data_IF_160974272658
#
_entry.id   IF_160974272658
#
_cell.length_a   1.000
_cell.length_b   1.000
_cell.length_c   1.000
_cell.angle_alpha   90.00
_cell.angle_beta   90.00
_cell.angle_gamma   90.00
#
_symmetry.space_group_name_H-M   'P 1'
#
loop_
_entity.id
_entity.type
_entity.pdbx_description
1 polymer ?
#
# COMPACT_ATOMS: atom_id res chain seq x y z
N UNK A 1 4.53 18.97 -27.93
CA UNK A 1 3.06 17.99 -26.86
C UNK A 1 3.40 16.80 -27.19
N UNK A 2 3.05 16.00 -28.40
CA UNK A 2 3.11 15.29 -28.65
C UNK A 2 4.11 14.16 -28.24
N UNK A 3 5.60 14.50 -28.45
CA UNK A 3 6.90 13.71 -28.15
C UNK A 3 6.79 13.48 -26.27
N UNK A 4 6.16 14.59 -25.49
CA UNK A 4 6.11 14.54 -24.10
C UNK A 4 5.03 13.72 -23.57
N UNK A 5 4.10 13.58 -24.29
CA UNK A 5 2.87 12.39 -24.12
C UNK A 5 3.32 10.77 -24.30
N UNK A 6 3.59 10.86 -24.96
CA UNK A 6 4.68 9.65 -25.84
C UNK A 6 5.46 8.71 -24.83
N UNK A 7 6.48 9.57 -24.35
CA UNK A 7 7.47 9.91 -23.73
C UNK A 7 6.17 9.59 -22.00
N UNK A 8 5.43 10.06 -21.58
CA UNK A 8 5.35 9.57 -20.41
C UNK A 8 4.06 8.58 -20.16
N UNK A 9 3.64 8.22 -21.34
CA UNK A 9 2.93 6.76 -21.89
C UNK A 9 3.96 5.47 -21.54
N UNK A 10 4.95 6.03 -21.98
CA UNK A 10 6.66 4.89 -22.39
C UNK A 10 7.06 4.31 -20.84
N UNK A 11 7.15 5.40 -20.06
CA UNK A 11 7.03 5.41 -18.92
C UNK A 11 6.38 4.95 -17.91
N UNK A 12 4.96 5.41 -17.98
CA UNK A 12 3.99 4.58 -16.99
C UNK A 12 3.85 3.12 -17.97
N UNK A 13 4.21 2.92 -19.32
CA UNK A 13 4.18 1.43 -19.15
C UNK A 13 5.01 0.46 -18.50
N UNK A 14 6.48 1.32 -18.57
CA UNK A 14 7.81 0.41 -17.67
C UNK A 14 7.24 0.72 -16.04
N UNK A 15 6.42 1.58 -15.85
CA UNK A 15 6.19 1.51 -14.20
C UNK A 15 4.94 0.34 -13.74
N UNK A 16 4.32 0.63 -14.82
CA UNK A 16 2.94 -0.94 -14.66
C UNK A 16 3.82 -2.37 -15.14
N UNK A 17 4.79 -2.35 -15.95
CA UNK A 17 5.19 -3.29 -15.97
C UNK A 17 6.10 -4.43 -14.92
N UNK A 18 7.15 -2.93 -13.87
CA UNK A 18 7.38 -3.43 -13.00
C UNK A 18 6.75 -3.50 -11.77
N UNK A 19 5.38 -2.67 -11.59
CA UNK A 19 4.39 -3.29 -10.78
C UNK A 19 3.63 -4.26 -10.76
N UNK A 20 3.80 -5.26 -11.96
CA UNK A 20 3.34 -6.71 -11.99
C UNK A 20 4.44 -7.04 -11.65
N UNK A 21 5.40 -7.16 -12.00
CA UNK A 21 6.92 -7.59 -11.52
C UNK A 21 6.73 -7.93 -9.78
N UNK A 22 6.78 -6.64 -9.16
CA UNK A 22 6.76 -6.23 -8.14
C UNK A 22 5.42 -6.85 -6.95
N UNK A 23 4.51 -6.86 -7.93
CA UNK A 23 3.34 -7.56 -7.16
C UNK A 23 3.18 -8.64 -7.24
N UNK A 24 4.02 -9.70 -7.98
CA UNK A 24 3.93 -10.62 -7.79
C UNK A 24 4.85 -11.56 -6.67
N UNK A 25 5.90 -10.50 -6.28
CA UNK A 25 6.77 -10.79 -4.86
C UNK A 25 6.29 -10.23 -3.51
N UNK A 26 5.36 -9.29 -3.97
CA UNK A 26 4.32 -8.60 -2.48
C UNK A 26 3.41 -9.56 -2.70
N UNK A 27 3.19 -10.70 -3.11
CA UNK A 27 2.30 -11.64 -2.67
C UNK A 27 3.12 -12.96 -1.79
N UNK A 28 4.57 -13.06 -2.23
CA UNK A 28 5.11 -13.79 -1.41
C UNK A 28 5.37 -13.20 -0.67
N UNK A 29 5.64 -11.78 0.14
CA UNK A 29 6.18 -11.22 1.20
C UNK A 29 4.92 -10.97 2.06
N UNK A 30 3.61 -10.77 1.80
CA UNK A 30 2.44 -10.93 2.43
C UNK A 30 2.41 -12.91 2.88
N UNK A 31 2.48 -13.24 2.14
CA UNK A 31 2.52 -15.01 2.83
C UNK A 31 3.91 -15.19 3.64
N UNK A 32 4.99 -14.73 4.07
CA UNK A 32 6.03 -15.25 4.15
C UNK A 32 6.45 -14.59 5.15
N UNK A 33 6.24 -12.96 5.01
CA UNK A 33 6.68 -12.25 6.33
C UNK A 33 6.49 -12.78 7.83
N UNK A 34 4.69 -12.59 7.70
CA UNK A 34 4.19 -12.72 9.53
C UNK A 34 4.61 -14.18 9.77
N UNK A 35 5.13 -14.87 9.08
CA UNK A 35 5.70 -16.27 9.57
C UNK A 35 7.13 -16.43 9.81
N UNK A 36 7.52 -15.70 9.57
CA UNK A 36 9.14 -15.24 9.85
C UNK A 36 9.75 -16.29 8.76
N UNK A 37 9.27 -16.56 7.34
CA UNK A 37 9.85 -17.39 6.40
C UNK A 37 11.10 -16.77 5.62
N UNK A 38 12.03 -17.18 4.77
CA UNK A 38 12.65 -16.36 4.45
C UNK A 38 12.19 -16.17 2.71
N UNK A 39 12.20 -15.00 2.38
CA UNK A 39 11.84 -14.57 1.39
C UNK A 39 12.20 -14.68 0.29
N UNK A 40 13.54 -15.35 -0.12
CA UNK A 40 13.94 -15.66 -0.98
C UNK A 40 14.26 -17.42 -1.58
N UNK A 41 14.10 -17.92 -0.53
CA UNK A 41 14.07 -19.75 -0.10
C UNK A 41 13.21 -19.99 0.73
N UNK A 42 12.71 -21.41 -0.10
CA UNK A 42 12.27 -21.63 -1.06
C UNK A 42 11.84 -21.42 -2.37
N UNK A 43 12.23 -21.37 -3.60
CA UNK A 43 11.09 -20.75 -4.73
C UNK A 43 9.79 -21.26 -4.53
N UNK A 44 9.18 -20.67 -5.12
CA UNK A 44 7.86 -20.58 -5.45
C UNK A 44 6.93 -22.24 -6.24
N UNK A 45 6.55 -22.68 -5.14
CA UNK A 45 6.11 -24.14 -5.17
C UNK A 45 4.23 -24.24 -5.35
N UNK A 46 3.93 -24.94 -5.81
CA UNK A 46 2.32 -25.59 -5.75
C UNK A 46 2.01 -26.12 -4.68
N UNK A 47 1.13 -25.61 -3.11
CA UNK A 47 1.23 -26.21 -2.19
C UNK A 47 0.40 -27.81 -2.40
N UNK A 48 -0.60 -28.06 -3.27
CA UNK A 48 -1.17 -29.29 -3.65
C UNK A 48 -0.37 -30.43 -4.23
N UNK A 49 1.40 -30.32 -5.07
CA UNK A 49 1.62 -31.46 -5.20
C UNK A 49 3.17 -30.88 -5.34
N UNK A 50 3.58 -29.88 -4.44
CA UNK A 50 5.11 -29.37 -4.31
C UNK A 50 6.11 -29.54 -5.26
N UNK A 51 5.23 -29.18 -6.31
CA UNK A 51 6.18 -28.92 -7.81
C UNK A 51 6.65 -27.61 -7.90
N UNK A 52 7.97 -27.01 -8.02
CA UNK A 52 8.55 -25.54 -8.18
C UNK A 52 7.71 -25.38 -9.59
N UNK A 53 7.23 -23.81 -9.23
CA UNK A 53 6.39 -22.99 -10.12
C UNK A 53 7.55 -22.55 -11.36
N UNK A 54 7.17 -23.31 -12.49
CA UNK A 54 8.26 -22.97 -13.81
C UNK A 54 8.77 -21.44 -13.51
N UNK A 55 9.63 -20.97 -14.44
CA UNK A 55 9.34 -19.37 -14.65
C UNK A 55 8.68 -19.03 -15.42
N UNK A 56 8.28 -19.47 -16.57
CA UNK A 56 7.44 -19.23 -17.56
C UNK A 56 5.55 -19.28 -17.24
N UNK A 57 5.31 -19.83 -15.90
CA UNK A 57 4.27 -20.19 -14.92
C UNK A 57 4.31 -19.10 -14.23
N UNK A 58 5.23 -18.14 -14.16
CA UNK A 58 5.45 -17.30 -13.08
C UNK A 58 5.58 -15.89 -13.68
N UNK A 59 5.09 -15.46 -14.62
CA UNK A 59 4.64 -14.68 -15.74
C UNK A 59 3.14 -13.67 -15.03
N UNK A 60 3.24 -12.72 -14.20
CA UNK A 60 1.94 -11.95 -13.48
C UNK A 60 1.36 -11.61 -14.09
N UNK A 61 -0.07 -12.30 -13.80
CA UNK A 61 -1.47 -12.23 -14.43
C UNK A 61 -1.26 -13.28 -15.98
N UNK A 62 -0.33 -13.19 -16.69
CA UNK A 62 -0.57 -13.69 -17.48
C UNK A 62 -0.45 -14.85 -17.63
N UNK A 63 0.53 -15.67 -16.78
CA UNK A 63 0.02 -17.26 -16.85
C UNK A 63 -0.95 -17.69 -15.79
N UNK A 64 -1.77 -17.08 -15.03
CA UNK A 64 -2.81 -17.26 -14.25
C UNK A 64 -4.04 -17.56 -15.07
N UNK A 65 -4.38 -16.16 -16.29
CA UNK A 65 -5.14 -16.79 -17.23
C UNK A 65 -5.05 -17.77 -18.28
N UNK A 66 -3.62 -18.07 -18.71
CA UNK A 66 -3.27 -18.90 -19.55
C UNK A 66 -3.70 -20.32 -19.14
N UNK A 67 -3.06 -20.45 -17.82
CA UNK A 67 -3.92 -21.78 -16.76
C UNK A 67 -4.98 -21.77 -16.31
N UNK A 68 -5.77 -20.58 -16.62
CA UNK A 68 -7.47 -20.56 -16.22
C UNK A 68 -7.11 -20.93 -14.15
N UNK A 69 -6.28 -20.26 -13.97
CA UNK A 69 -6.54 -20.03 -12.46
C UNK A 69 -5.97 -21.76 -11.39
N UNK A 70 -5.47 -21.98 -12.20
CA UNK A 70 -4.65 -23.91 -11.86
C UNK A 70 -3.44 -23.89 -11.93
N UNK A 71 -2.86 -24.93 -10.85
CA UNK A 71 -1.34 -25.07 -11.39
C UNK A 71 -1.70 -26.35 -12.62
N UNK A 72 -0.18 -26.22 -13.68
CA UNK A 72 -0.54 -27.15 -14.84
C UNK A 72 -0.14 -28.94 -14.36
N UNK A 73 0.51 -28.74 -13.45
CA UNK A 73 0.55 -30.31 -13.36
C UNK A 73 -0.77 -31.37 -12.38
N UNK A 74 -0.96 -30.19 -10.99
CA UNK A 74 -1.90 -31.09 -10.16
C UNK A 74 -3.10 -30.61 -10.60
N UNK A 75 -3.86 -29.04 -11.18
CA UNK A 75 -5.07 -28.75 -11.85
C UNK A 75 -5.66 -28.44 -10.21
N UNK A 76 -5.01 -28.52 -8.97
CA UNK A 76 -5.26 -27.24 -7.78
C UNK A 76 -5.54 -25.94 -7.82
N UNK A 77 -6.78 -25.35 -8.09
CA UNK A 77 -7.05 -23.97 -8.13
C UNK A 77 -6.48 -22.94 -7.41
N UNK A 78 -5.49 -22.19 -8.62
CA UNK A 78 -4.75 -21.05 -7.95
C UNK A 78 -5.71 -19.42 -7.06
N UNK A 79 -5.76 -18.89 -5.93
CA UNK A 79 -6.50 -17.87 -6.19
C UNK A 79 -6.38 -16.66 -6.88
N UNK A 80 -7.63 -15.87 -7.10
CA UNK A 80 -7.65 -14.96 -7.84
C UNK A 80 -7.02 -13.61 -7.35
N UNK A 81 -6.69 -13.54 -6.16
CA UNK A 81 -5.72 -13.16 -5.11
C UNK A 81 -4.55 -12.34 -5.75
N UNK A 82 -4.04 -13.78 -6.46
CA UNK A 82 -2.78 -13.34 -6.99
C UNK A 82 -2.22 -12.50 -8.12
N UNK A 83 -3.15 -12.71 -9.31
CA UNK A 83 -3.46 -11.80 -9.83
C UNK A 83 -3.62 -10.21 -9.86
N UNK A 84 -5.19 -10.11 -9.32
CA UNK A 84 -5.91 -9.17 -8.77
C UNK A 84 -4.54 -7.96 -7.90
N UNK A 85 -3.73 -8.38 -6.84
CA UNK A 85 -2.72 -8.08 -6.66
C UNK A 85 -1.58 -7.43 -7.39
N UNK A 86 -1.30 -8.56 -8.21
CA UNK A 86 -0.38 -7.64 -9.55
C UNK A 86 -0.81 -6.54 -10.56
N UNK A 87 -2.21 -6.46 -11.05
CA UNK A 87 -2.74 -5.83 -11.73
C UNK A 87 -2.67 -5.06 -10.53
N UNK A 88 -3.08 -4.59 -9.45
CA UNK A 88 -3.44 -3.61 -8.83
C UNK A 88 -2.27 -2.76 -8.94
N UNK A 89 -1.54 -3.35 -8.15
CA UNK A 89 0.49 -3.00 -8.17
C UNK A 89 0.98 -2.15 -9.35
N UNK A 90 0.54 -2.90 -10.67
CA UNK A 90 0.80 -2.57 -12.07
C UNK A 90 -0.15 -0.85 -12.00
N UNK A 91 -1.33 -0.98 -12.00
CA UNK A 91 -2.14 0.29 -11.82
C UNK A 91 -2.08 1.39 -11.08
N UNK A 92 -1.51 1.42 -10.00
CA UNK A 92 -0.91 2.37 -8.92
C UNK A 92 0.42 2.69 -9.19
N UNK A 93 1.25 1.67 -9.89
CA UNK A 93 2.59 2.32 -10.22
C UNK A 93 2.71 3.14 -11.39
N UNK A 94 1.73 2.63 -12.31
CA UNK A 94 1.72 3.86 -13.50
C UNK A 94 0.67 4.82 -13.10
N UNK A 95 -0.27 5.09 -11.97
CA UNK A 95 -0.90 6.01 -11.79
C UNK A 95 -0.11 7.10 -10.91
N UNK A 96 0.89 6.35 -10.39
CA UNK A 96 2.11 7.63 -9.59
C UNK A 96 2.79 8.17 -10.52
N UNK A 97 3.51 7.74 -11.74
CA UNK A 97 3.89 8.01 -12.81
C UNK A 97 3.53 9.45 -13.77
N UNK A 98 1.81 9.15 -14.17
CA UNK A 98 1.04 9.59 -14.60
C UNK A 98 0.31 10.90 -13.92
N UNK A 99 0.47 10.89 -12.55
CA UNK A 99 0.05 12.02 -11.41
C UNK A 99 0.85 12.92 -10.96
N UNK A 100 2.13 12.42 -11.52
CA UNK A 100 3.71 13.30 -10.70
C UNK A 100 4.34 13.32 -11.57
N UNK A 101 4.56 15.03 -11.64
CA UNK A 101 5.55 15.60 -12.65
C UNK A 101 7.03 15.49 -12.45
N UNK A 102 7.48 14.88 -10.82
CA UNK A 102 8.60 15.25 -10.32
C UNK A 102 9.75 13.90 -10.05
N UNK A 103 10.73 13.52 -10.41
CA UNK A 103 11.19 12.65 -9.81
C UNK A 103 11.42 11.71 -8.53
N UNK A 104 11.10 13.28 -7.69
CA UNK A 104 10.89 13.28 -6.16
C UNK A 104 9.74 12.24 -5.88
N UNK A 105 8.81 12.56 -6.35
CA UNK A 105 7.47 12.31 -5.92
C UNK A 105 7.03 10.88 -6.43
N UNK A 106 7.81 10.66 -7.61
CA UNK A 106 7.79 9.16 -8.77
C UNK A 106 8.75 8.15 -7.54
N UNK A 107 9.37 8.67 -6.87
CA UNK A 107 10.29 7.74 -6.50
C UNK A 107 9.55 7.24 -5.15
N UNK A 108 9.17 8.38 -4.41
CA UNK A 108 8.05 8.47 -2.81
C UNK A 108 7.18 7.52 -3.39
N UNK A 109 6.26 7.57 -4.53
CA UNK A 109 5.29 7.50 -5.00
C UNK A 109 5.45 5.61 -4.94
N UNK A 110 6.29 5.32 -5.71
CA UNK A 110 6.61 3.70 -6.54
C UNK A 110 6.98 3.25 -5.15
N UNK A 111 7.78 3.78 -3.85
CA UNK A 111 7.78 2.72 -2.84
C UNK A 111 7.49 2.96 -2.07
N UNK A 112 6.13 3.79 -2.00
CA UNK A 112 5.27 3.88 -1.44
C UNK A 112 4.16 2.59 -1.21
N UNK A 113 4.00 2.82 -2.73
CA UNK A 113 3.21 1.65 -3.86
C UNK A 113 3.23 0.02 -3.02
N UNK A 114 4.46 -0.01 -3.25
CA UNK A 114 5.15 -1.15 -2.90
C UNK A 114 5.23 -1.46 -1.55
N UNK A 115 5.14 -0.88 -0.25
CA UNK A 115 5.52 -0.54 1.53
C UNK A 115 3.33 -0.95 1.16
N UNK A 116 2.78 -0.30 0.80
CA UNK A 116 1.50 -0.11 1.28
C UNK A 116 0.76 -1.59 1.04
N UNK A 117 0.88 -2.11 -0.38
CA UNK A 117 0.10 -2.96 -0.82
C UNK A 117 0.52 -4.52 0.04
N UNK A 118 1.63 -4.84 0.68
CA UNK A 118 1.65 -6.13 1.49
C UNK A 118 1.50 -5.58 2.83
N UNK A 119 1.36 -4.30 3.30
CA UNK A 119 0.93 -4.18 4.37
C UNK A 119 -0.44 -3.95 4.71
N UNK A 120 -1.19 -3.70 3.71
CA UNK A 120 -2.74 -3.83 3.51
C UNK A 120 -3.01 -5.23 3.93
N UNK A 121 -2.49 -6.34 2.84
CA UNK A 121 -2.51 -7.75 3.02
C UNK A 121 -2.31 -8.20 4.10
N UNK A 122 -1.19 -8.07 4.50
CA UNK A 122 -0.40 -8.81 6.03
C UNK A 122 -1.66 -8.29 7.18
N UNK A 123 -2.19 -7.17 7.05
CA UNK A 123 -3.24 -6.23 8.16
C UNK A 123 -4.73 -7.60 7.65
N UNK A 124 -5.05 -7.57 6.77
CA UNK A 124 -6.31 -7.94 6.36
C UNK A 124 -6.59 -9.20 6.84
N UNK A 125 -5.18 -10.03 6.70
CA UNK A 125 -5.14 -11.68 6.73
C UNK A 125 -4.70 -11.74 8.66
N UNK A 126 -3.91 -11.02 8.82
CA UNK A 126 -3.21 -11.19 10.38
C UNK A 126 -3.43 -9.78 11.44
N UNK A 127 -4.32 -9.19 10.80
CA UNK A 127 -4.32 -7.76 11.74
C UNK A 127 -2.60 -7.53 12.28
N UNK A 128 -1.86 -7.11 11.77
CA UNK A 128 -0.91 -7.08 12.37
C UNK A 128 0.08 -5.74 11.30
N UNK A 129 0.58 -4.89 11.43
CA UNK A 129 1.43 -4.29 10.70
C UNK A 129 3.09 -4.48 11.16
N UNK A 130 3.44 -5.36 10.05
CA UNK A 130 5.20 -5.67 10.23
C UNK A 130 5.97 -4.33 10.47
N UNK A 131 6.66 -4.03 11.53
CA UNK A 131 7.19 -2.94 12.19
C UNK A 131 8.58 -3.17 10.89
N UNK A 132 8.75 -4.27 10.65
CA UNK A 132 10.46 -3.91 9.64
C UNK A 132 9.74 -3.20 8.27
N UNK A 133 8.60 -2.98 8.10
CA UNK A 133 8.09 -2.56 6.87
C UNK A 133 8.13 -1.21 6.73
N UNK A 134 7.39 -0.79 7.94
CA UNK A 134 7.52 0.65 8.44
C UNK A 134 8.70 1.14 8.51
N UNK A 135 9.47 0.48 9.28
CA UNK A 135 10.83 1.01 9.67
C UNK A 135 11.60 0.90 8.23
N UNK A 136 11.50 0.12 7.22
CA UNK A 136 12.23 0.56 5.85
C UNK A 136 11.58 1.33 5.23
N UNK A 137 10.48 1.84 5.11
CA UNK A 137 9.62 2.97 4.82
C UNK A 137 10.03 4.33 5.14
N UNK A 138 10.14 4.13 6.24
CA UNK A 138 10.87 5.87 6.91
C UNK A 138 12.35 6.02 6.80
N UNK A 139 13.09 4.59 6.68
CA UNK A 139 14.34 5.09 6.42
C UNK A 139 14.01 5.41 4.94
N UNK A 140 13.62 4.70 4.13
CA UNK A 140 13.48 5.30 2.35
C UNK A 140 13.21 6.26 2.12
N UNK A 141 12.13 6.55 2.98
CA UNK A 141 11.04 8.60 2.27
C UNK A 141 12.27 8.87 3.06
N UNK A 142 12.93 9.37 3.55
CA UNK A 142 13.95 10.24 4.47
C UNK A 142 15.05 10.38 3.38
N UNK A 143 15.87 9.35 3.12
CA UNK A 143 16.85 8.83 1.93
C UNK A 143 16.47 9.24 0.72
N UNK A 144 15.84 8.97 0.33
CA UNK A 144 14.94 9.58 -0.83
C UNK A 144 14.60 11.05 -0.98
N UNK A 145 14.21 11.61 0.82
CA UNK A 145 14.30 13.14 0.44
C UNK A 145 15.69 13.95 0.44
N UNK A 146 16.69 13.33 1.37
CA UNK A 146 17.74 13.88 1.43
C UNK A 146 18.26 13.86 0.03
N UNK A 147 18.02 13.18 -0.78
CA UNK A 147 18.72 12.65 -2.18
C UNK A 147 18.24 13.73 -3.08
N UNK A 148 16.73 13.66 -3.29
CA UNK A 148 16.46 14.71 -4.14
C UNK A 148 15.72 15.77 -4.09
N UNK A 149 15.52 16.02 -2.64
CA UNK A 149 14.97 17.42 -1.96
C UNK A 149 14.98 17.25 -0.54
N UNK A 150 16.41 17.89 -0.69
CA UNK A 150 17.01 18.15 0.97
C UNK A 150 16.29 18.88 1.63
N UNK A 151 15.78 20.03 0.91
CA UNK A 151 15.07 21.47 1.73
C UNK A 151 13.89 21.02 2.27
N UNK A 152 13.27 19.93 1.52
CA UNK A 152 11.84 19.63 1.69
C UNK A 152 11.70 18.53 3.16
N UNK A 153 13.06 17.61 3.63
CA UNK A 153 13.22 17.05 4.42
C UNK A 153 12.38 17.16 6.07
N UNK A 154 12.47 19.03 6.80
CA UNK A 154 12.05 18.87 7.05
C UNK A 154 10.58 19.31 7.50
N UNK A 155 9.87 19.47 5.99
CA UNK A 155 8.70 19.46 5.65
C UNK A 155 7.94 17.81 6.20
N UNK A 156 8.69 16.60 5.62
CA UNK A 156 8.29 15.38 5.74
C UNK A 156 8.43 14.82 7.19
N UNK A 157 9.71 15.50 8.36
CA UNK A 157 9.71 14.79 9.39
C UNK A 157 8.44 15.96 10.28
N UNK A 158 8.17 17.04 10.25
CA UNK A 158 6.68 17.38 10.94
C UNK A 158 5.96 16.87 10.58
N UNK A 159 5.30 16.32 9.00
CA UNK A 159 3.83 15.57 8.85
C UNK A 159 4.12 14.35 8.88
N UNK A 160 5.24 13.22 9.74
CA UNK A 160 5.25 12.21 9.83
C UNK A 160 5.42 12.18 11.38
N UNK A 161 5.51 13.11 12.37
CA UNK A 161 5.44 13.74 13.66
C UNK A 161 3.93 13.97 13.60
N UNK A 162 3.51 14.83 13.37
CA UNK A 162 1.87 15.23 12.88
C UNK A 162 1.22 13.75 12.86
N UNK A 163 0.90 13.63 12.26
CA UNK A 163 0.57 12.21 11.53
C UNK A 163 0.81 11.18 12.45
N UNK A 164 1.74 10.37 13.03
CA UNK A 164 1.84 9.70 13.94
C UNK A 164 1.39 10.02 15.36
N UNK A 165 1.45 11.10 15.77
CA UNK A 165 1.27 11.36 17.02
C UNK A 165 -0.14 11.73 17.02
N UNK A 166 -0.73 12.11 16.35
CA UNK A 166 -2.00 12.23 16.13
C UNK A 166 -2.79 10.94 16.82
N UNK A 167 -2.63 9.70 15.47
CA UNK A 167 -2.81 8.52 15.86
C UNK A 167 -2.31 7.96 17.77
N UNK A 168 -0.92 8.90 17.56
CA UNK A 168 -1.03 8.15 19.12
C UNK A 168 -1.48 8.94 20.47
N UNK A 169 -2.06 9.89 19.48
CA UNK A 169 -3.01 10.82 20.88
C UNK A 169 -4.44 9.82 21.02
N UNK A 170 -4.85 9.65 20.06
CA UNK A 170 -6.30 8.39 19.98
C UNK A 170 -6.30 7.87 20.30
N UNK A 171 -4.99 6.63 20.30
CA UNK A 171 -4.27 5.67 20.66
C UNK A 171 -5.10 5.67 22.31
N UNK A 172 -3.80 6.78 23.13
CA UNK A 172 -3.70 7.00 24.61
C UNK A 172 -4.86 7.44 24.99
N UNK A 173 -5.71 7.99 24.01
CA UNK A 173 -7.34 8.84 24.81
C UNK A 173 -8.09 7.32 25.11
N UNK A 174 -8.07 6.24 23.85
CA UNK A 174 -8.96 5.02 24.59
C UNK A 174 -7.51 3.80 24.23
N UNK A 175 -7.38 3.45 25.31
CA UNK A 175 -6.55 1.72 25.60
C UNK A 175 -7.20 0.95 25.03
N UNK A 176 -6.72 0.36 24.26
CA UNK A 176 -7.03 -1.08 23.39
C UNK A 176 -7.80 -0.47 21.96
N UNK A 177 -8.15 0.59 21.55
CA UNK A 177 -8.72 1.01 21.00
C UNK A 177 -8.20 1.39 19.49
N UNK A 178 -6.76 1.15 19.41
CA UNK A 178 -6.32 1.13 18.49
C UNK A 178 -5.17 0.99 18.01
N UNK A 179 -4.20 0.12 17.61
CA UNK A 179 -3.00 -0.57 17.65
C UNK A 179 -1.55 0.26 17.10
N UNK A 180 -0.30 -0.06 17.66
CA UNK A 180 0.99 1.32 17.85
C UNK A 180 0.72 0.60 16.27
N UNK A 181 0.93 -0.18 15.73
CA UNK A 181 1.16 -0.14 14.12
C UNK A 181 0.34 0.57 13.55
N UNK A 182 -0.82 1.12 13.42
CA UNK A 182 -1.44 2.15 12.99
C UNK A 182 -0.72 3.35 13.12
N UNK A 183 -0.40 3.64 14.16
CA UNK A 183 0.40 4.76 14.56
C UNK A 183 2.08 4.69 13.89
N UNK A 184 2.34 3.60 13.91
CA UNK A 184 3.62 3.60 13.05
C UNK A 184 3.31 4.17 11.68
N UNK A 185 2.37 3.42 11.04
CA UNK A 185 2.08 3.38 9.59
C UNK A 185 1.88 5.04 9.12
N UNK A 186 1.49 5.67 9.77
CA UNK A 186 0.58 6.58 10.09
C UNK A 186 1.51 8.05 9.87
N UNK A 187 3.06 7.63 10.73
CA UNK A 187 3.83 8.41 10.97
C UNK A 187 5.07 8.24 9.26
N UNK A 188 4.43 6.83 8.99
CA UNK A 188 5.36 6.53 7.85
C UNK A 188 4.95 7.23 6.55
N UNK A 189 3.45 7.27 6.49
CA UNK A 189 2.96 7.88 5.72
C UNK A 189 2.49 9.36 5.39
N UNK A 190 3.29 10.09 6.81
CA UNK A 190 3.85 11.11 7.12
C UNK A 190 5.02 11.98 6.21
N UNK A 191 6.17 11.07 6.34
CA UNK A 191 6.89 10.92 5.66
C UNK A 191 7.36 10.88 4.22
N UNK A 192 6.15 10.36 3.57
CA UNK A 192 5.59 9.88 1.98
C UNK A 192 5.29 10.93 1.66
N UNK A 193 4.64 11.44 2.27
CA UNK A 193 3.08 12.40 1.40
C UNK A 193 3.24 13.92 2.15
N UNK A 194 4.21 14.34 3.28
CA UNK A 194 3.89 15.49 3.54
C UNK A 194 2.63 16.30 4.15
N UNK A 195 2.48 17.21 3.52
CA UNK A 195 1.10 17.76 3.82
C UNK A 195 0.00 16.90 3.68
N UNK A 196 0.07 16.60 2.45
CA UNK A 196 -1.29 15.64 1.90
C UNK A 196 -1.77 14.53 3.02
N UNK A 197 -0.73 14.04 3.41
CA UNK A 197 -0.86 13.07 4.64
C UNK A 197 -2.59 13.46 5.56
N UNK A 198 -2.61 14.59 5.32
CA UNK A 198 -4.07 14.86 6.12
C UNK A 198 -5.14 14.43 5.28
N UNK A 199 -5.15 13.80 3.59
CA UNK A 199 -6.12 13.68 2.61
C UNK A 199 -6.26 12.17 2.99
N UNK A 200 -4.82 11.73 3.59
CA UNK A 200 -4.36 9.85 3.99
C UNK A 200 -5.16 9.70 4.89
N UNK A 201 -5.24 10.57 6.26
CA UNK A 201 -5.78 10.04 7.53
C UNK A 201 -7.36 10.61 7.38
N UNK A 202 -7.89 11.82 6.40
CA UNK A 202 -9.37 11.68 6.49
C UNK A 202 -9.92 10.91 5.58
N UNK A 203 -9.47 9.81 4.26
CA UNK A 203 -9.89 9.55 3.65
C UNK A 203 -10.10 7.87 4.59
N UNK A 204 -8.76 7.49 5.15
CA UNK A 204 -9.14 6.44 6.35
C UNK A 204 -9.33 6.17 6.96
N UNK A 205 -10.13 7.52 8.06
CA UNK A 205 -10.68 7.46 9.04
C UNK A 205 -12.43 8.03 8.19
N UNK A 206 -12.51 8.36 7.24
CA UNK A 206 -13.76 7.89 6.64
C UNK A 206 -14.46 6.72 6.10
N UNK A 207 -13.02 5.87 5.97
CA UNK A 207 -13.93 5.09 5.07
C UNK A 207 -14.18 3.75 6.18
N UNK A 208 -13.28 3.40 7.43
CA UNK A 208 -13.04 2.99 8.47
C UNK A 208 -14.37 3.16 9.25
N UNK A 209 -15.16 4.30 9.33
CA UNK A 209 -16.12 4.84 10.17
C UNK A 209 -17.03 4.42 8.93
N UNK A 210 -17.52 4.27 7.94
CA UNK A 210 -18.54 3.71 6.55
C UNK A 210 -18.31 2.13 7.18
N UNK A 211 -17.22 1.49 6.77
CA UNK A 211 -17.11 0.47 7.16
C UNK A 211 -17.47 -0.52 8.56
N UNK A 212 -17.37 0.48 9.80
CA UNK A 212 -17.97 0.38 11.50
C UNK A 212 -19.36 0.39 11.18
N UNK A 213 -19.79 1.50 10.88
CA UNK A 213 -21.51 1.52 10.89
C UNK A 213 -22.04 0.62 10.13
N UNK A 214 -21.63 0.19 8.53
CA UNK A 214 -21.95 -1.13 7.62
C UNK A 214 -22.22 -2.71 8.93
N UNK A 215 -21.17 -2.52 9.29
CA UNK A 215 -21.20 -3.76 10.56
C UNK A 215 -21.82 -3.90 11.53
N UNK A 216 -22.37 -2.56 12.05
CA UNK A 216 -22.65 -2.13 13.54
C UNK A 216 -24.63 -2.52 12.87
N UNK A 217 -24.44 -1.83 11.56
CA UNK A 217 -26.25 -2.13 11.03
C UNK A 217 -26.53 -3.70 10.88
N UNK A 218 -25.26 -4.17 10.79
CA UNK A 218 -25.69 -5.69 9.76
C UNK A 218 -25.87 -6.80 11.50
N UNK A 219 -24.85 -6.52 12.07
CA UNK A 219 -24.90 -7.39 13.18
C UNK A 219 -25.49 -6.71 14.33
N UNK A 220 -25.88 -5.77 14.79
CA UNK A 220 -26.16 -4.81 15.77
C UNK A 220 -25.09 -4.10 16.37
N UNK A 221 -25.42 -3.14 17.25
CA UNK A 221 -24.33 -1.81 17.89
C UNK A 221 -23.82 -2.57 19.25
N UNK A 222 -24.67 -3.76 19.88
CA UNK A 222 -23.34 -4.37 20.57
C UNK A 222 -22.35 -5.34 20.23
N UNK A 223 -22.51 -6.15 19.07
CA UNK A 223 -21.55 -7.24 18.48
C UNK A 223 -20.52 -6.49 17.72
N UNK A 224 -21.09 -5.23 16.51
CA UNK A 224 -20.77 -4.40 15.87
C UNK A 224 -19.56 -3.77 16.73
N UNK A 225 -19.66 -3.31 17.41
CA UNK A 225 -18.66 -2.60 18.37
C UNK A 225 -17.58 -3.33 18.99
N UNK A 226 -17.55 -4.88 19.29
CA UNK A 226 -16.70 -5.72 19.14
C UNK A 226 -15.94 -6.15 18.45
N UNK A 227 -16.49 -5.86 17.13
CA UNK A 227 -15.61 -6.92 16.14
C UNK A 227 -14.37 -5.87 15.72
N UNK A 228 -13.44 -6.76 15.99
CA UNK A 228 -12.17 -5.63 15.35
C UNK A 228 -12.08 -6.17 14.46
N UNK A 229 -11.71 -4.72 13.70
CA UNK A 229 -11.43 -4.32 11.91
C UNK A 229 -10.30 -3.88 11.52
N UNK A 230 -9.46 -4.38 10.86
CA UNK A 230 -7.70 -4.01 10.40
C UNK A 230 -8.26 -2.51 10.07
N UNK A 231 -7.31 -1.66 10.53
CA UNK A 231 -7.15 -0.26 10.28
C UNK A 231 -6.25 -0.09 9.32
N UNK A 232 -5.30 -0.63 9.29
CA UNK A 232 -4.61 -0.39 8.09
C UNK A 232 -4.77 -0.78 6.41
N UNK A 233 -5.31 -1.43 6.09
CA UNK A 233 -5.60 -1.27 4.79
C UNK A 233 -6.73 0.03 4.18
N UNK A 234 -7.41 0.49 5.61
CA UNK A 234 -7.79 1.90 4.93
C UNK A 234 -6.89 3.30 5.27
N UNK A 235 -5.58 2.55 5.61
CA UNK A 235 -4.64 3.70 6.12
C UNK A 235 -4.32 3.90 4.24
N UNK A 236 -3.87 2.51 4.01
CA UNK A 236 -3.43 2.33 2.73
C UNK A 236 -4.37 2.65 1.72
N UNK A 237 -5.58 2.80 1.36
CA UNK A 237 -6.34 3.35 0.60
C UNK A 237 -6.42 4.83 0.73
N UNK A 238 -6.45 5.71 1.76
CA UNK A 238 -5.72 6.93 2.00
C UNK A 238 -4.29 7.46 1.46
N UNK A 239 -3.37 6.39 1.52
CA UNK A 239 -2.59 6.84 1.53
C UNK A 239 -2.49 6.94 -0.07
N UNK A 240 -3.16 6.27 -0.70
CA UNK A 240 -2.77 5.55 -2.33
C UNK A 240 -3.55 7.42 -2.68
N UNK A 241 -4.81 7.44 -2.18
CA UNK A 241 -5.89 8.71 -2.66
C UNK A 241 -5.28 9.87 -2.48
N UNK A 242 -4.36 10.15 -1.55
CA UNK A 242 -3.22 11.07 -1.23
C UNK A 242 -2.25 11.32 -2.37
N UNK A 243 -1.80 10.29 -2.36
CA UNK A 243 -0.54 10.34 -3.54
C UNK A 243 -1.14 10.78 -4.95
N UNK A 244 -2.40 10.05 -5.82
CA UNK A 244 -2.71 10.15 -6.70
C UNK A 244 -3.57 11.82 -7.02
N UNK A 245 -4.27 12.05 -5.80
CA UNK A 245 -4.92 13.04 -5.52
C UNK A 245 -4.79 14.26 -4.52
N UNK A 246 -3.84 14.08 -3.56
CA UNK A 246 -3.98 15.02 -2.72
C UNK A 246 -3.35 15.85 -2.58
N UNK A 247 -2.37 16.32 -3.79
CA UNK A 247 -1.98 18.30 -3.95
C UNK A 247 -3.25 18.88 -4.54
N UNK A 248 -4.02 17.98 -5.30
CA UNK A 248 -5.33 18.97 -5.78
C UNK A 248 -6.50 18.77 -5.31
N UNK A 249 -6.73 18.20 -4.25
CA UNK A 249 -7.42 18.42 -3.04
C UNK A 249 -6.70 19.03 -2.14
N UNK A 250 -5.72 19.35 -1.41
CA UNK A 250 -5.12 20.41 -0.85
C UNK A 250 -5.53 21.68 -0.85
N UNK A 251 -5.11 21.97 -2.47
CA UNK A 251 -4.86 23.02 -2.93
C UNK A 251 -6.41 23.84 -3.40
N UNK A 252 -7.07 22.60 -3.61
CA UNK A 252 -8.74 23.04 -3.91
C UNK A 252 -9.31 23.65 -2.47
N UNK A 253 -8.96 23.00 -1.62
CA UNK A 253 -9.32 23.31 -0.17
C UNK A 253 -8.90 24.87 0.15
N UNK A 254 -7.54 24.56 0.15
CA UNK A 254 -6.97 25.95 0.34
C UNK A 254 -7.65 27.25 -0.59
N UNK A 255 -7.63 27.32 -1.72
CA UNK A 255 -8.07 27.98 -2.60
C UNK A 255 -9.36 28.47 -2.25
N UNK A 256 -10.44 27.45 -1.50
CA UNK A 256 -11.99 27.82 -1.63
C UNK A 256 -12.02 28.35 0.15
N UNK A 257 -11.23 27.88 1.04
CA UNK A 257 -11.15 28.19 2.21
C UNK A 257 -10.44 29.28 3.43
N UNK A 258 -9.18 29.77 2.30
CA UNK A 258 -7.99 30.27 2.94
C UNK A 258 -7.93 31.58 2.04
#
# INVERSE_FOLDING_TARGET
MVEGASALLALALCAAAGGLLAGSFLNVVAWRMPRGESLLLPGSHCPGCEHPVRPYDNVPVLSWLVLRGRCRDCRTPISARYPLVEALTAALAAGVVLTNDGLHDVLLGLVLVVLLVPIALIDLDHRIIPNRLTAIGAVAALAIGLATDPGGVPQQLIAGAAAGGFLLLAALARPGGMGMGDVKLAGMLGLFLGRDVAVALLVALLAGTVVGIAIMARKGAQEGRRTAIPFGPFLALGGVVALIAGPAIVDWYLSTFA
#
